data_IF_903039659217
#
_entry.id   IF_903039659217
#
_cell.length_a   1.000
_cell.length_b   1.000
_cell.length_c   1.000
_cell.angle_alpha   90.00
_cell.angle_beta   90.00
_cell.angle_gamma   90.00
#
_symmetry.space_group_name_H-M   'P 1'
#
loop_
_entity.id
_entity.type
_entity.pdbx_description
1 polymer ?
#
# COMPACT_ATOMS: atom_id res chain seq x y z
N UNK A 1 -8.35 -9.95 -13.15
CA UNK A 1 -8.20 -8.72 -12.16
C UNK A 1 -9.43 -7.31 -13.20
N UNK A 2 -10.18 -6.93 -14.15
CA UNK A 2 -11.45 -6.34 -14.36
C UNK A 2 -12.55 -6.70 -13.93
N UNK A 3 -12.89 -7.94 -14.09
CA UNK A 3 -13.96 -8.47 -13.43
C UNK A 3 -14.35 -7.97 -12.04
N UNK A 4 -13.15 -8.68 -11.26
CA UNK A 4 -13.17 -8.16 -9.70
C UNK A 4 -13.41 -6.48 -9.47
N UNK A 5 -12.50 -5.97 -10.08
CA UNK A 5 -12.64 -4.25 -10.15
C UNK A 5 -13.87 -3.80 -10.48
N UNK A 6 -14.51 -4.27 -11.13
CA UNK A 6 -16.47 -4.25 -12.29
C UNK A 6 -17.27 -4.83 -11.21
N UNK A 7 -17.12 -5.54 -10.32
CA UNK A 7 -17.95 -6.37 -9.50
C UNK A 7 -17.71 -5.23 -7.97
N UNK A 8 -16.55 -4.33 -7.43
CA UNK A 8 -15.97 -4.26 -6.55
C UNK A 8 -16.73 -2.61 -6.50
N UNK A 9 -16.92 -1.71 -8.17
CA UNK A 9 -17.98 -0.98 -8.50
C UNK A 9 -18.87 -1.27 -8.41
N UNK A 10 -19.34 -2.20 -8.36
CA UNK A 10 -20.58 -2.59 -8.18
C UNK A 10 -21.15 -2.66 -7.03
N UNK A 11 -20.84 -3.24 -6.05
CA UNK A 11 -20.96 -2.69 -4.50
C UNK A 11 -20.53 -1.76 -4.03
N UNK A 12 -19.76 -0.08 -4.47
CA UNK A 12 -19.85 0.62 -4.53
C UNK A 12 -18.50 0.91 -3.01
N UNK A 13 -18.98 1.54 -1.90
CA UNK A 13 -18.12 1.92 -0.76
C UNK A 13 -17.49 0.52 -0.46
N UNK A 14 -18.52 -0.31 0.53
CA UNK A 14 -17.80 -1.56 1.01
C UNK A 14 -17.03 -2.47 -0.09
N UNK A 15 -17.18 -2.65 -1.58
CA UNK A 15 -16.33 -3.64 -2.37
C UNK A 15 -15.41 -3.25 -2.40
N UNK A 16 -15.27 -1.87 -2.33
CA UNK A 16 -14.07 -1.33 -3.07
C UNK A 16 -13.11 -1.09 -1.79
N UNK A 17 -13.53 -1.00 -0.62
CA UNK A 17 -12.29 -0.71 0.86
C UNK A 17 -12.35 -2.65 1.20
N UNK A 18 -12.81 -3.27 0.99
CA UNK A 18 -12.99 -4.96 1.08
C UNK A 18 -12.01 -5.36 0.04
N UNK A 19 -12.12 -4.84 -1.39
CA UNK A 19 -11.01 -5.01 -1.82
C UNK A 19 -9.50 -4.75 -1.88
N UNK A 20 -8.90 -3.35 -1.55
CA UNK A 20 -7.82 -2.53 -1.21
C UNK A 20 -7.52 -3.52 0.28
N UNK A 21 -8.44 -3.61 0.85
CA UNK A 21 -8.11 -4.40 2.12
C UNK A 21 -7.02 -5.57 1.95
N UNK A 22 -7.65 -6.60 1.12
CA UNK A 22 -7.30 -8.10 0.44
C UNK A 22 -6.29 -7.55 -0.36
N UNK A 23 -6.08 -6.46 -1.24
CA UNK A 23 -4.59 -6.23 -2.05
C UNK A 23 -3.34 -5.55 -0.45
N UNK A 24 -4.27 -4.68 0.35
CA UNK A 24 -3.32 -4.35 1.09
C UNK A 24 -2.75 -5.69 2.11
N UNK A 25 -3.28 -6.77 2.39
CA UNK A 25 -3.13 -8.03 2.85
C UNK A 25 -1.95 -8.31 2.06
N UNK A 26 -2.28 -9.11 0.89
CA UNK A 26 -1.39 -9.45 0.02
C UNK A 26 -0.13 -8.82 -0.11
N UNK A 27 -0.46 -7.70 -0.41
CA UNK A 27 0.95 -6.87 -0.68
C UNK A 27 2.04 -7.23 0.39
N UNK A 28 1.40 -6.59 1.64
CA UNK A 28 2.14 -6.70 2.50
C UNK A 28 3.09 -8.25 2.68
N UNK A 29 2.27 -8.83 3.03
CA UNK A 29 2.22 -10.70 2.98
C UNK A 29 3.61 -10.85 1.83
N UNK A 30 3.74 -10.21 0.64
CA UNK A 30 4.63 -10.72 -0.70
C UNK A 30 5.53 -9.66 0.22
N UNK A 31 5.55 -8.40 0.45
CA UNK A 31 6.50 -7.40 0.50
C UNK A 31 7.45 -8.50 1.60
N UNK A 32 6.73 -8.92 2.75
CA UNK A 32 7.49 -9.41 4.23
C UNK A 32 8.17 -10.40 3.52
N UNK A 33 7.59 -11.75 2.42
CA UNK A 33 8.34 -12.69 2.34
C UNK A 33 9.82 -12.68 1.51
N UNK A 34 9.74 -11.64 0.70
CA UNK A 34 11.06 -11.05 0.23
C UNK A 34 12.17 -10.62 1.34
N UNK A 35 11.87 -9.67 2.74
CA UNK A 35 12.50 -9.55 3.51
C UNK A 35 13.39 -10.83 3.94
N UNK A 36 15.07 -10.30 4.32
CA UNK A 36 15.20 -11.26 5.60
C UNK A 36 14.64 -10.52 7.48
N UNK A 37 13.67 -11.60 7.85
CA UNK A 37 13.10 -11.52 8.74
C UNK A 37 13.73 -12.59 9.97
N UNK A 38 13.48 -11.99 11.37
CA UNK A 38 13.84 -13.04 12.65
C UNK A 38 13.41 -12.91 13.18
N UNK A 39 13.07 -13.95 14.23
CA UNK A 39 11.87 -14.15 15.14
C UNK A 39 11.41 -12.97 16.01
N UNK A 40 12.40 -12.10 16.51
CA UNK A 40 12.19 -10.78 17.20
C UNK A 40 11.45 -9.54 16.39
N UNK A 41 10.98 -9.93 14.54
CA UNK A 41 10.41 -9.29 14.05
C UNK A 41 9.06 -9.43 14.15
N UNK A 42 8.56 -10.71 14.49
CA UNK A 42 7.37 -11.25 14.74
C UNK A 42 6.37 -10.88 14.69
N UNK A 43 6.67 -10.08 16.08
CA UNK A 43 5.38 -9.34 16.92
C UNK A 43 5.12 -8.21 16.22
N UNK A 44 6.27 -7.29 15.62
CA UNK A 44 5.70 -6.44 14.48
C UNK A 44 5.00 -6.46 13.56
N UNK A 45 5.59 -7.46 12.78
CA UNK A 45 4.98 -7.80 11.66
C UNK A 45 3.39 -8.79 12.23
N UNK A 46 3.38 -9.18 13.18
CA UNK A 46 2.18 -9.56 13.02
C UNK A 46 0.83 -8.63 13.58
N UNK A 47 1.27 -7.18 14.63
CA UNK A 47 1.10 -5.78 14.72
C UNK A 47 0.53 -5.40 13.70
N UNK A 48 1.61 -5.29 12.35
CA UNK A 48 1.26 -5.16 10.85
C UNK A 48 0.13 -5.37 10.52
N UNK A 49 -0.27 -6.85 10.67
CA UNK A 49 -1.41 -7.51 9.61
C UNK A 49 -2.81 -7.82 10.69
N UNK A 50 -2.47 -7.82 12.01
CA UNK A 50 -3.96 -8.09 13.14
C UNK A 50 -4.33 -6.75 13.54
N UNK A 51 -3.58 -5.61 13.69
CA UNK A 51 -3.54 -4.48 14.48
C UNK A 51 -3.78 -3.34 12.87
N UNK A 52 -2.68 -3.30 12.55
CA UNK A 52 -2.53 -1.95 11.68
C UNK A 52 -3.39 -1.89 10.31
N UNK A 53 -3.41 -3.10 10.14
CA UNK A 53 -4.12 -3.35 8.40
C UNK A 53 -5.80 -3.14 8.94
N UNK A 54 -6.12 -4.05 9.98
CA UNK A 54 -7.78 -3.62 9.52
C UNK A 54 -8.17 -2.10 10.63
N UNK A 55 -7.13 -1.93 11.39
CA UNK A 55 -7.39 -0.24 12.37
C UNK A 55 -7.54 0.70 10.74
N UNK A 56 -6.24 0.85 9.80
CA UNK A 56 -6.38 1.51 9.06
C UNK A 56 -7.67 1.50 8.24
N UNK A 57 -8.15 0.37 7.68
CA UNK A 57 -9.49 0.71 6.87
C UNK A 57 -10.44 0.69 7.97
N UNK A 58 -10.54 0.20 9.09
CA UNK A 58 -11.97 0.60 10.07
C UNK A 58 -11.66 2.15 9.94
N UNK A 59 -10.97 2.81 10.25
CA UNK A 59 -10.80 4.25 10.21
C UNK A 59 -11.31 5.31 9.04
N UNK A 60 -11.00 4.17 7.55
CA UNK A 60 -11.91 5.02 6.47
C UNK A 60 -13.11 4.56 6.76
N UNK A 61 -13.64 3.55 6.89
CA UNK A 61 -14.92 2.88 7.20
C UNK A 61 -15.94 4.10 7.92
N UNK A 62 -15.32 4.55 9.34
CA UNK A 62 -15.95 5.57 10.33
C UNK A 62 -15.81 6.86 9.79
N UNK A 63 -14.85 7.05 8.60
CA UNK A 63 -14.60 8.53 8.02
C UNK A 63 -13.71 9.41 9.05
N UNK A 64 -12.89 8.62 9.62
CA UNK A 64 -12.54 9.50 9.98
C UNK A 64 -10.37 9.75 10.03
N UNK A 65 -10.79 10.96 8.79
CA UNK A 65 -9.77 11.50 8.05
C UNK A 65 -8.96 11.60 8.88
N UNK A 66 -8.94 12.44 9.87
CA UNK A 66 -7.07 13.07 10.85
C UNK A 66 -6.90 11.81 11.26
N UNK A 67 -7.56 11.12 12.07
CA UNK A 67 -7.06 9.55 12.92
C UNK A 67 -6.15 8.79 11.48
N UNK A 68 -6.84 8.88 10.36
CA UNK A 68 -6.61 7.75 9.36
C UNK A 68 -4.91 7.97 8.59
N UNK A 69 -4.66 9.40 8.49
CA UNK A 69 -3.55 10.32 7.94
C UNK A 69 -2.37 9.69 8.72
N UNK A 70 -2.68 10.16 10.41
CA UNK A 70 -1.66 9.91 11.24
C UNK A 70 -1.26 8.63 12.03
N UNK A 71 -2.32 7.63 11.32
CA UNK A 71 -2.46 6.45 12.64
C UNK A 71 -1.06 5.51 11.31
N UNK A 72 -0.37 5.23 10.27
CA UNK A 72 0.63 4.53 9.81
C UNK A 72 2.04 5.15 10.27
N UNK A 73 2.02 6.38 9.99
CA UNK A 73 3.43 7.36 9.40
C UNK A 73 3.64 8.46 11.23
N UNK A 74 2.95 7.97 11.69
CA UNK A 74 3.12 8.89 13.19
C UNK A 74 3.10 7.50 14.36
N UNK A 75 2.18 7.14 14.65
CA UNK A 75 1.61 6.05 15.70
C UNK A 75 1.99 4.70 15.30
N UNK A 76 2.14 3.91 14.05
CA UNK A 76 2.43 2.81 13.65
C UNK A 76 4.28 3.07 13.89
N UNK A 77 4.74 3.95 12.95
CA UNK A 77 6.14 4.64 12.81
C UNK A 77 7.18 4.35 14.13
N UNK A 78 6.29 5.03 15.62
CA UNK A 78 7.00 5.04 16.95
C UNK A 78 6.56 3.64 17.36
N UNK A 79 5.03 3.00 17.18
CA UNK A 79 5.23 2.17 18.09
C UNK A 79 5.75 0.78 17.78
N UNK A 80 5.79 0.46 16.44
CA UNK A 80 6.90 -0.75 15.84
C UNK A 80 8.37 -1.03 16.27
N UNK A 81 9.12 0.12 16.57
CA UNK A 81 10.29 0.03 16.61
C UNK A 81 10.42 -0.24 18.27
N UNK A 82 9.47 0.37 18.90
CA UNK A 82 9.26 -0.29 20.52
C UNK A 82 9.08 -1.41 20.86
N UNK A 83 7.95 -2.03 19.57
CA UNK A 83 7.64 -3.52 20.13
C UNK A 83 9.03 -4.98 19.58
N UNK A 84 9.53 -3.59 19.02
CA UNK A 84 10.85 -4.15 18.42
C UNK A 84 12.11 -4.52 19.58
N UNK A 85 11.79 -3.99 20.11
CA UNK A 85 13.42 -3.46 21.22
C UNK A 85 12.89 -4.01 22.62
N UNK A 86 11.96 -4.08 22.28
CA UNK A 86 10.99 -4.87 23.52
C UNK A 86 11.84 -6.44 23.70
N UNK A 87 12.17 -7.22 22.30
CA UNK A 87 12.71 -8.23 22.30
C UNK A 87 13.95 -8.59 22.47
N UNK A 88 14.97 -7.67 22.83
CA UNK A 88 16.55 -7.49 23.38
C UNK A 88 17.60 -7.95 22.03
N UNK A 89 16.94 -7.96 20.73
CA UNK A 89 17.91 -8.10 19.80
C UNK A 89 18.27 -6.85 18.87
N UNK A 90 19.45 -6.28 19.41
CA UNK A 90 20.46 -5.01 18.93
C UNK A 90 20.79 -5.43 17.80
N UNK A 91 20.93 -6.46 17.18
CA UNK A 91 21.93 -6.43 15.78
C UNK A 91 20.80 -5.61 14.84
N UNK A 92 21.59 -5.29 14.46
CA UNK A 92 20.89 -4.65 13.18
C UNK A 92 19.63 -3.74 13.62
N UNK A 93 18.87 -3.40 14.11
CA UNK A 93 17.57 -3.33 15.13
C UNK A 93 16.87 -2.10 13.52
N UNK A 94 17.82 -1.42 13.43
CA UNK A 94 17.63 0.16 12.91
C UNK A 94 17.04 -0.41 11.35
N UNK A 95 18.14 -1.39 10.70
CA UNK A 95 17.66 -1.85 9.20
C UNK A 95 16.62 -2.63 9.26
N UNK A 96 16.61 -3.65 10.20
CA UNK A 96 14.73 -4.26 10.53
C UNK A 96 13.94 -3.30 11.11
N UNK A 97 13.53 -2.78 11.69
CA UNK A 97 12.65 -1.87 11.87
C UNK A 97 12.39 -0.86 10.30
N UNK A 98 13.19 -0.49 10.02
CA UNK A 98 12.89 -0.07 8.70
C UNK A 98 12.02 -0.11 7.74
N UNK A 99 12.87 -1.61 7.28
CA UNK A 99 11.87 -2.42 6.09
C UNK A 99 10.76 -2.78 6.67
N UNK A 100 10.24 -3.46 8.02
CA UNK A 100 8.89 -3.68 8.38
C UNK A 100 7.80 -2.02 8.17
N UNK A 101 8.42 -0.69 8.49
CA UNK A 101 8.24 0.46 8.49
C UNK A 101 7.56 0.74 6.76
N UNK A 102 8.84 0.89 5.98
CA UNK A 102 8.14 1.05 4.85
C UNK A 102 7.76 -0.27 4.33
N UNK A 103 7.46 -1.42 4.58
CA UNK A 103 6.31 -2.35 4.26
C UNK A 103 4.89 -1.48 4.55
N UNK A 104 5.00 -1.33 5.55
CA UNK A 104 3.60 -1.11 6.23
C UNK A 104 3.16 0.55 5.40
N UNK A 105 4.64 1.65 4.84
CA UNK A 105 3.68 2.65 4.12
C UNK A 105 3.51 2.22 2.97
N UNK A 106 3.96 1.40 2.21
CA UNK A 106 4.00 1.06 0.66
C UNK A 106 2.73 0.59 0.79
N UNK A 107 2.73 -0.92 1.44
CA UNK A 107 1.81 -2.09 1.40
C UNK A 107 0.62 -1.60 1.84
N UNK A 108 0.59 -1.09 3.02
CA UNK A 108 -0.98 -0.53 3.66
C UNK A 108 -1.51 0.82 3.13
N UNK A 109 -0.87 2.22 3.74
CA UNK A 109 -0.57 3.05 3.47
C UNK A 109 -1.15 3.89 2.59
N UNK A 110 0.09 3.35 1.59
CA UNK A 110 -0.58 4.02 -0.05
C UNK A 110 -1.59 3.57 -0.42
N UNK A 111 -2.01 2.23 0.02
CA UNK A 111 -3.05 1.77 -1.45
C UNK A 111 -4.21 1.64 -0.44
N UNK A 112 -4.32 2.19 0.89
CA UNK A 112 -5.60 2.28 1.63
C UNK A 112 -5.96 3.62 1.19
N UNK A 113 -5.31 4.85 0.76
CA UNK A 113 -5.31 5.97 -0.11
C UNK A 113 -6.67 5.77 -0.91
N UNK A 114 -6.35 4.95 -1.73
CA UNK A 114 -7.21 4.54 -3.04
C UNK A 114 -8.92 4.83 -2.32
N UNK A 115 -9.43 3.78 -1.54
CA UNK A 115 -10.90 3.62 -1.08
C UNK A 115 -10.87 5.03 -0.59
N UNK A 116 -10.10 5.72 0.40
CA UNK A 116 -9.93 7.18 0.96
C UNK A 116 -10.45 7.93 0.24
N UNK A 117 -10.28 7.99 -1.00
CA UNK A 117 -11.19 8.87 -1.94
C UNK A 117 -12.21 8.52 -1.87
N UNK A 118 -13.12 7.66 -1.18
CA UNK A 118 -14.75 7.85 -1.51
C UNK A 118 -15.09 8.40 -0.64
N UNK A 119 -13.87 8.77 0.63
CA UNK A 119 -14.79 9.64 2.03
C UNK A 119 -14.65 11.15 1.49
N UNK A 120 -14.02 11.40 0.48
CA UNK A 120 -13.13 12.82 0.45
C UNK A 120 -14.33 13.81 0.17
N UNK A 121 -14.37 14.68 0.60
CA UNK A 121 -15.59 15.90 0.71
C UNK A 121 -14.92 16.72 -0.27
N UNK A 122 -15.32 16.78 -1.62
CA UNK A 122 -15.05 17.78 -2.74
C UNK A 122 -16.08 18.84 -2.99
N UNK A 123 -16.13 20.30 -2.75
CA UNK A 123 -16.99 21.13 -2.80
C UNK A 123 -17.74 20.80 -4.63
N UNK A 124 -18.93 20.78 -4.98
CA UNK A 124 -19.51 20.55 -6.40
C UNK A 124 -19.12 19.45 -6.68
N UNK A 125 -18.74 18.33 -6.08
CA UNK A 125 -18.57 17.26 -6.63
C UNK A 125 -19.03 15.43 -5.71
N UNK A 126 -20.20 16.28 -5.14
CA UNK A 126 -20.56 15.09 -4.05
C UNK A 126 -21.37 14.07 -4.58
N UNK A 127 -21.32 13.05 -4.07
CA UNK A 127 -21.46 11.66 -4.77
C UNK A 127 -21.23 11.19 -6.16
N UNK A 128 -19.63 12.13 -6.67
CA UNK A 128 -18.98 11.32 -7.52
C UNK A 128 -17.88 10.91 -7.41
N UNK A 129 -17.40 10.48 -6.32
CA UNK A 129 -16.16 10.15 -5.52
C UNK A 129 -15.69 8.44 -6.36
N UNK A 130 -17.00 7.77 -6.81
CA UNK A 130 -16.53 6.78 -7.41
C UNK A 130 -15.52 7.26 -9.18
N UNK A 131 -15.64 8.15 -9.61
CA UNK A 131 -15.32 8.60 -10.93
C UNK A 131 -13.55 9.00 -10.52
N UNK A 132 -13.71 9.49 -9.76
CA UNK A 132 -11.97 9.65 -9.17
C UNK A 132 -11.17 8.34 -9.23
N UNK A 133 -11.69 7.77 -8.33
CA UNK A 133 -10.88 6.25 -8.34
C UNK A 133 -10.84 5.84 -9.67
N UNK A 134 -12.14 5.82 -10.82
CA UNK A 134 -12.12 4.98 -11.93
C UNK A 134 -11.11 5.91 -12.86
N UNK A 135 -11.29 7.24 -12.70
CA UNK A 135 -10.22 7.92 -13.02
C UNK A 135 -8.70 7.91 -12.63
N UNK A 136 -7.87 7.83 -11.06
CA UNK A 136 -6.47 7.08 -10.90
C UNK A 136 -6.44 5.56 -11.46
N UNK A 137 -7.38 4.96 -11.93
CA UNK A 137 -7.18 3.61 -12.34
C UNK A 137 -6.68 3.58 -13.81
N UNK A 138 -7.37 4.49 -14.23
CA UNK A 138 -7.83 4.88 -15.82
C UNK A 138 -6.02 5.33 -16.00
N UNK A 139 -5.54 6.06 -15.20
CA UNK A 139 -4.00 7.16 -15.64
C UNK A 139 -3.15 5.86 -15.11
N UNK A 140 -3.14 5.04 -13.57
CA UNK A 140 -2.06 4.34 -13.87
C UNK A 140 -2.23 3.11 -14.84
N UNK A 141 -3.27 2.19 -15.77
CA UNK A 141 -3.13 1.78 -16.71
C UNK A 141 -2.46 2.32 -17.86
N UNK A 142 -2.98 3.42 -17.81
CA UNK A 142 -2.11 4.34 -18.95
C UNK A 142 -0.69 4.69 -18.95
N UNK A 143 0.05 4.81 -17.67
CA UNK A 143 1.22 4.92 -17.51
C UNK A 143 1.68 3.36 -17.62
N UNK A 144 1.36 2.46 -17.22
CA UNK A 144 1.78 1.13 -17.21
C UNK A 144 1.62 0.57 -19.08
N UNK A 145 0.94 1.23 -19.70
CA UNK A 145 0.95 0.64 -21.12
C UNK A 145 1.91 1.46 -21.79
N UNK A 146 2.40 3.02 -21.48
CA UNK A 146 3.29 3.45 -22.08
C UNK A 146 4.35 3.18 -21.37
N UNK A 147 4.78 3.20 -20.13
CA UNK A 147 6.10 2.39 -19.81
C UNK A 147 6.67 1.09 -20.46
N UNK A 148 5.26 0.06 -21.15
CA UNK A 148 5.50 -0.89 -21.49
C UNK A 148 5.83 -0.85 -23.50
N UNK A 149 5.50 0.52 -24.32
CA UNK A 149 5.90 0.81 -25.28
C UNK A 149 6.76 2.01 -25.06
N UNK A 150 7.31 2.41 -24.74
CA UNK A 150 8.54 3.01 -24.29
C UNK A 150 9.53 1.86 -24.30
N UNK A 151 9.63 0.88 -23.53
CA UNK A 151 10.40 0.36 -23.00
C UNK A 151 10.36 -0.90 -24.69
N UNK A 152 9.48 -1.01 -24.65
CA UNK A 152 9.86 -1.70 -26.24
C UNK A 152 10.59 -0.91 -27.43
N UNK A 153 10.44 0.57 -27.70
CA UNK A 153 10.65 1.16 -28.49
C UNK A 153 12.76 1.83 -28.48
N UNK A 154 12.15 1.29 -26.92
CA UNK A 154 13.95 2.01 -26.15
C UNK A 154 15.25 0.52 -26.24
N UNK A 155 14.29 -0.48 -26.32
CA UNK A 155 15.52 -1.92 -26.24
C UNK A 155 16.16 -1.96 -26.79
N UNK A 156 16.96 -0.63 -28.06
CA UNK A 156 18.38 -0.75 -29.08
C UNK A 156 19.29 -0.06 -28.38
N UNK A 157 18.71 0.94 -27.43
CA UNK A 157 19.54 2.45 -26.78
C UNK A 157 20.49 1.79 -26.04
N UNK A 158 21.66 2.27 -25.84
CA UNK A 158 22.83 1.64 -25.20
C UNK A 158 22.66 2.40 -23.72
N UNK A 159 21.98 3.30 -23.68
CA UNK A 159 21.49 4.02 -22.35
C UNK A 159 21.30 3.14 -21.00
N UNK A 160 19.82 2.14 -22.05
CA UNK A 160 18.88 1.71 -21.01
C UNK A 160 19.59 0.04 -20.87
N UNK A 161 20.92 -0.09 -21.78
CA UNK A 161 21.64 -1.29 -21.48
C UNK A 161 22.50 -1.37 -20.26
N UNK A 162 22.82 0.20 -19.61
CA UNK A 162 23.91 0.47 -18.47
C UNK A 162 22.72 0.51 -17.22
N UNK A 163 21.30 0.93 -17.51
CA UNK A 163 20.90 1.25 -16.23
C UNK A 163 20.22 -0.32 -15.33
N UNK A 164 19.52 -1.21 -16.51
CA UNK A 164 19.01 -2.41 -16.04
C UNK A 164 19.77 -3.51 -17.27
N UNK A 165 21.15 -4.19 -16.45
CA UNK A 165 21.82 -4.76 -17.11
C UNK A 165 20.80 -6.55 -17.22
N UNK A 166 19.28 -6.64 -16.53
CA UNK A 166 18.51 -7.85 -16.31
C UNK A 166 17.59 -7.63 -16.92
N UNK A 167 17.45 -7.04 -18.28
CA UNK A 167 16.37 -6.91 -19.35
C UNK A 167 16.87 -7.53 -20.61
N UNK A 168 17.79 -8.22 -20.71
CA UNK A 168 18.43 -9.05 -21.46
C UNK A 168 18.11 -10.59 -22.05
#
# INVERSE_FOLDING_TARGET
>A
MAAVLSLAFWLGKPGITVLFGFISFYCLREFISLQYTRRSDHWAIAAGFYVILPLQYSLIWLEQYDLYTLAIPVYAFLFLPMLSALHADSTRFLERSSKVQWGLMISIYCISHVPALLVLQIAGYEGRNLLLIAFLVLVVQSSDIAQYLVGKLTRGMPLIRRLIPEMT
#
